data_IF_730248299113
#
_entry.id   IF_730248299113
#
_cell.length_a   1.000
_cell.length_b   1.000
_cell.length_c   1.000
_cell.angle_alpha   90.00
_cell.angle_beta   90.00
_cell.angle_gamma   90.00
#
_symmetry.space_group_name_H-M   'P 1'
#
loop_
_entity.id
_entity.type
_entity.pdbx_description
1 polymer ?
#
# COMPACT_ATOMS: atom_id res chain seq x y z
N UNK A 1 -89.45 7.90 12.89
CA UNK A 1 -88.77 7.49 14.09
C UNK A 1 -87.43 7.29 14.05
N UNK A 2 -86.79 8.63 15.24
CA UNK A 2 -85.51 8.60 15.14
C UNK A 2 -84.51 8.01 16.02
N UNK A 3 -83.25 8.19 15.66
CA UNK A 3 -82.09 8.26 16.88
C UNK A 3 -80.51 7.72 16.27
N UNK A 4 -79.54 8.62 15.91
CA UNK A 4 -79.09 9.87 16.59
C UNK A 4 -78.17 9.74 16.01
N UNK A 5 -77.48 10.90 15.49
CA UNK A 5 -75.96 11.94 16.04
C UNK A 5 -74.68 11.49 15.91
N UNK A 6 -73.54 11.65 15.99
CA UNK A 6 -73.68 12.97 15.46
C UNK A 6 -71.58 12.94 15.05
N UNK A 7 -71.86 13.60 13.89
CA UNK A 7 -70.65 14.22 13.39
C UNK A 7 -69.60 15.15 14.37
N UNK A 8 -67.87 14.45 14.24
CA UNK A 8 -66.75 15.35 14.39
C UNK A 8 -65.78 15.04 14.10
N UNK A 9 -64.75 15.62 12.88
CA UNK A 9 -63.77 15.77 12.36
C UNK A 9 -62.53 15.63 13.45
N UNK A 10 -61.36 14.95 13.58
CA UNK A 10 -59.93 15.83 13.83
C UNK A 10 -58.61 15.08 13.34
N UNK A 11 -58.17 14.99 12.25
CA UNK A 11 -56.95 15.61 12.00
C UNK A 11 -55.88 14.86 13.02
N UNK A 12 -54.54 14.47 12.89
CA UNK A 12 -53.70 14.67 13.83
C UNK A 12 -53.73 13.17 15.09
N UNK A 13 -52.73 12.29 15.14
CA UNK A 13 -51.75 11.57 16.11
C UNK A 13 -50.72 11.33 15.41
N UNK A 14 -49.59 11.73 15.53
CA UNK A 14 -48.46 11.09 15.79
C UNK A 14 -47.86 10.54 16.50
N UNK A 15 -47.50 9.45 15.97
CA UNK A 15 -46.66 8.43 17.03
C UNK A 15 -45.34 8.77 17.09
N UNK A 16 -45.75 9.59 18.22
CA UNK A 16 -44.15 9.93 18.30
C UNK A 16 -42.67 9.44 18.19
N UNK A 17 -41.52 9.32 17.72
CA UNK A 17 -40.18 8.77 17.66
C UNK A 17 -39.43 9.36 19.05
N UNK A 18 -39.10 8.61 20.11
CA UNK A 18 -38.64 8.99 20.91
C UNK A 18 -37.19 8.90 20.54
N UNK A 19 -36.96 10.01 20.33
CA UNK A 19 -35.24 10.21 20.42
C UNK A 19 -34.61 9.74 21.21
N UNK A 20 -33.74 8.60 21.40
CA UNK A 20 -32.69 8.43 22.37
C UNK A 20 -31.28 8.52 21.99
N UNK A 21 -31.02 9.66 21.69
CA UNK A 21 -29.36 9.92 21.15
C UNK A 21 -28.78 9.06 22.68
N UNK A 22 -27.93 8.69 23.05
CA UNK A 22 -26.60 8.14 23.18
C UNK A 22 -26.86 6.76 23.38
N UNK A 23 -26.20 6.06 22.70
CA UNK A 23 -25.69 4.66 22.29
C UNK A 23 -24.92 4.67 21.51
N UNK A 24 -23.45 4.90 22.44
CA UNK A 24 -22.04 4.52 21.96
C UNK A 24 -22.56 3.65 21.78
N UNK A 25 -22.28 2.22 20.77
CA UNK A 25 -22.09 1.20 20.33
C UNK A 25 -20.58 1.28 20.64
N UNK A 26 -20.78 0.16 21.72
CA UNK A 26 -19.53 -0.26 22.11
C UNK A 26 -19.30 -1.84 21.31
N UNK A 27 -18.17 -1.27 20.64
CA UNK A 27 -17.98 -2.44 19.84
C UNK A 27 -16.96 -3.22 20.73
N UNK A 28 -17.74 -4.42 20.50
CA UNK A 28 -16.93 -5.30 21.68
C UNK A 28 -15.82 -5.68 21.34
N UNK A 29 -14.72 -5.35 21.77
CA UNK A 29 -13.40 -5.90 21.20
C UNK A 29 -13.15 -7.34 21.40
N UNK A 30 -13.39 -8.02 19.87
CA UNK A 30 -13.27 -9.20 19.90
C UNK A 30 -12.06 -10.14 20.62
N UNK A 31 -12.26 -10.63 21.74
CA UNK A 31 -11.21 -11.09 22.39
C UNK A 31 -9.83 -10.28 22.73
N UNK A 32 -10.36 -8.94 22.89
CA UNK A 32 -9.72 -7.70 23.22
C UNK A 32 -8.63 -6.80 21.83
N UNK A 33 -8.88 -7.29 20.90
CA UNK A 33 -8.37 -7.00 19.60
C UNK A 33 -8.64 -5.56 19.18
N UNK A 34 -7.49 -4.79 18.63
CA UNK A 34 -8.21 -3.11 18.73
C UNK A 34 -8.14 -3.16 17.08
N UNK A 35 -9.00 -1.95 16.36
CA UNK A 35 -8.41 -1.64 14.94
C UNK A 35 -7.05 -1.41 14.59
N UNK A 36 -6.28 -1.99 13.26
CA UNK A 36 -4.99 -1.91 13.10
C UNK A 36 -4.49 -0.57 12.73
N UNK A 37 -4.00 0.54 13.34
CA UNK A 37 -3.43 1.77 13.53
C UNK A 37 -2.39 1.77 12.28
N UNK A 38 -2.12 1.07 11.77
CA UNK A 38 -0.62 1.18 10.60
C UNK A 38 -1.63 1.10 9.16
N UNK A 39 -2.74 1.09 9.40
CA UNK A 39 -3.40 0.50 7.71
C UNK A 39 -3.69 1.65 7.09
N UNK A 40 -2.62 1.35 5.98
CA UNK A 40 -2.26 2.62 4.94
C UNK A 40 -3.19 2.53 3.41
N UNK A 41 -3.75 1.12 3.71
CA UNK A 41 -4.87 1.11 2.23
C UNK A 41 -5.74 0.17 2.89
N UNK A 42 -6.75 -0.75 1.80
CA UNK A 42 -7.48 -1.38 2.06
C UNK A 42 -8.81 -0.86 2.32
N UNK A 43 -9.66 -2.40 2.93
CA UNK A 43 -10.87 -1.34 3.47
C UNK A 43 -10.62 -1.23 4.93
N UNK A 44 -10.82 0.14 5.51
CA UNK A 44 -10.34 0.37 7.25
C UNK A 44 -11.73 -0.21 8.08
N UNK A 45 -11.00 -0.27 9.08
CA UNK A 45 -12.09 -0.91 10.34
C UNK A 45 -13.34 0.63 10.32
N UNK A 46 -14.42 0.20 10.20
CA UNK A 46 -16.00 0.84 9.52
C UNK A 46 -17.28 0.15 10.39
N UNK A 47 -18.22 0.75 10.63
CA UNK A 47 -20.07 0.26 10.95
C UNK A 47 -19.99 -0.55 9.84
N UNK A 48 -19.80 -0.93 8.64
CA UNK A 48 -20.09 -2.14 7.80
C UNK A 48 -18.77 -2.76 7.04
N UNK A 49 -17.48 -2.05 7.73
CA UNK A 49 -16.16 -2.59 7.36
C UNK A 49 -15.41 -3.16 8.20
N UNK A 50 -14.97 -4.91 8.16
CA UNK A 50 -14.02 -5.52 8.49
C UNK A 50 -12.02 -5.24 8.17
N UNK A 51 -12.31 -4.14 8.79
CA UNK A 51 -10.80 -3.58 8.82
C UNK A 51 -9.71 -4.64 9.42
N UNK A 52 -8.28 -4.70 9.11
CA UNK A 52 -7.12 -5.16 9.98
C UNK A 52 -7.58 -5.20 11.15
N UNK A 53 -7.46 -6.23 12.09
CA UNK A 53 -7.32 -6.18 13.42
C UNK A 53 -6.10 -6.07 14.30
N UNK A 54 -5.38 -5.33 15.41
CA UNK A 54 -4.09 -6.22 15.96
C UNK A 54 -4.67 -6.64 17.24
N UNK A 55 -3.92 -7.94 17.30
CA UNK A 55 -4.37 -9.34 18.43
C UNK A 55 -3.28 -8.64 19.30
N UNK A 56 -3.74 -9.01 20.53
CA UNK A 56 -2.87 -8.65 21.77
C UNK A 56 -1.30 -9.45 21.88
N UNK A 57 -1.30 -10.62 21.26
CA UNK A 57 0.02 -10.97 21.11
C UNK A 57 1.35 -10.63 19.83
N UNK A 58 0.75 -9.05 19.51
CA UNK A 58 1.37 -8.75 18.93
C UNK A 58 1.24 -9.05 16.57
N UNK A 59 0.36 -10.07 16.57
CA UNK A 59 0.02 -10.45 15.63
C UNK A 59 -1.18 -9.62 14.83
N UNK A 60 -1.79 -9.72 13.31
CA UNK A 60 -2.57 -9.07 13.07
C UNK A 60 -3.76 -10.18 12.67
N UNK A 61 -4.82 -9.49 12.70
CA UNK A 61 -5.95 -10.27 12.15
C UNK A 61 -6.40 -10.00 10.77
N UNK A 62 -6.56 -10.33 9.82
CA UNK A 62 -7.46 -9.70 8.35
C UNK A 62 -8.41 -10.71 8.07
N UNK A 63 -9.52 -9.74 8.00
CA UNK A 63 -10.65 -10.80 8.18
C UNK A 63 -11.17 -11.08 6.43
N UNK A 64 -11.16 -12.85 6.55
CA UNK A 64 -11.82 -13.19 5.05
C UNK A 64 -12.23 -12.04 4.17
N UNK A 65 -12.20 -11.90 3.06
CA UNK A 65 -13.08 -10.94 2.03
C UNK A 65 -14.36 -12.20 1.76
N UNK A 66 -15.55 -11.71 0.93
CA UNK A 66 -16.27 -12.68 0.95
C UNK A 66 -15.79 -13.23 -0.79
N UNK A 67 -16.50 -15.22 -0.94
CA UNK A 67 -16.25 -15.71 -1.89
C UNK A 67 -16.14 -14.89 -2.99
N UNK A 68 -15.49 -15.36 -4.03
CA UNK A 68 -14.16 -16.39 -4.16
C UNK A 68 -12.99 -15.44 -3.21
N UNK A 69 -12.75 -14.47 -2.86
CA UNK A 69 -11.47 -13.70 -2.23
C UNK A 69 -10.95 -14.13 -1.27
N UNK A 70 -11.38 -14.00 -0.37
CA UNK A 70 -11.05 -14.68 0.78
C UNK A 70 -10.71 -16.45 1.18
N UNK A 71 -11.57 -17.04 0.96
CA UNK A 71 -11.25 -18.39 0.40
C UNK A 71 -9.65 -18.68 -0.44
N UNK A 72 -9.69 -17.81 -1.46
CA UNK A 72 -8.84 -17.36 -2.46
C UNK A 72 -7.55 -17.56 -1.42
N UNK A 73 -7.31 -15.82 -0.76
CA UNK A 73 -6.10 -15.76 0.00
C UNK A 73 -5.64 -16.58 0.90
N UNK A 74 -6.67 -17.26 1.41
CA UNK A 74 -6.78 -18.30 2.87
C UNK A 74 -5.78 -19.64 2.17
N UNK A 75 -5.97 -20.11 0.96
CA UNK A 75 -5.84 -21.55 0.48
C UNK A 75 -4.51 -21.20 0.25
N UNK A 76 -3.80 -19.47 -0.62
CA UNK A 76 -2.42 -19.06 -1.11
C UNK A 76 -1.72 -19.70 0.10
N UNK A 77 -1.73 -19.24 1.51
CA UNK A 77 -1.23 -18.64 2.90
C UNK A 77 -1.01 -20.38 3.14
N UNK A 78 -2.26 -20.83 2.70
CA UNK A 78 -2.05 -22.28 3.17
C UNK A 78 -1.58 -23.64 2.51
N UNK A 79 -1.02 -23.50 1.51
CA UNK A 79 -0.39 -23.68 0.22
C UNK A 79 1.17 -23.98 0.62
N UNK A 80 1.70 -22.09 0.83
CA UNK A 80 2.73 -21.51 0.74
C UNK A 80 3.97 -21.86 2.20
N UNK A 81 2.65 -22.15 3.38
CA UNK A 81 3.35 -22.04 4.74
C UNK A 81 3.00 -23.88 5.23
N UNK A 82 2.74 -24.41 4.41
CA UNK A 82 2.16 -26.39 4.49
C UNK A 82 3.09 -26.54 5.05
N UNK A 83 3.04 -27.40 6.00
CA UNK A 83 3.99 -27.78 6.83
C UNK A 83 5.24 -28.57 6.63
N UNK A 84 4.74 -29.68 5.32
CA UNK A 84 4.83 -30.54 4.05
C UNK A 84 5.94 -30.62 2.71
N UNK A 85 5.43 -28.57 2.96
CA UNK A 85 6.11 -28.02 1.93
C UNK A 85 7.65 -28.54 1.09
N UNK A 86 7.51 -29.23 0.18
CA UNK A 86 8.48 -29.25 -0.54
C UNK A 86 9.12 -29.00 -1.74
N UNK A 87 8.16 -27.86 -2.31
CA UNK A 87 8.38 -27.07 -2.96
C UNK A 87 9.38 -25.83 -2.89
N UNK A 88 10.77 -25.90 -3.48
CA UNK A 88 11.79 -24.77 -3.18
C UNK A 88 11.54 -23.45 -3.93
N UNK A 89 10.61 -23.19 -4.55
CA UNK A 89 10.12 -22.16 -4.92
C UNK A 89 8.84 -21.21 -4.07
N UNK A 90 8.15 -22.15 -3.39
CA UNK A 90 7.28 -21.31 -2.22
C UNK A 90 7.79 -21.44 -0.77
N UNK A 91 8.98 -22.40 -0.90
CA UNK A 91 9.73 -22.50 0.47
C UNK A 91 10.33 -20.55 0.42
N UNK A 92 11.26 -20.41 -0.54
CA UNK A 92 11.82 -19.11 -1.14
C UNK A 92 10.82 -17.86 -1.02
N UNK A 93 9.96 -18.43 -1.71
CA UNK A 93 8.55 -17.39 -1.69
C UNK A 93 8.22 -16.89 0.12
N UNK A 94 8.28 -17.34 1.22
CA UNK A 94 7.23 -17.30 2.58
C UNK A 94 8.65 -16.29 2.65
N UNK A 95 9.59 -16.06 2.48
CA UNK A 95 10.70 -15.04 3.00
C UNK A 95 10.26 -13.77 2.83
N UNK A 96 9.10 -13.04 1.40
CA UNK A 96 8.67 -12.53 0.87
C UNK A 96 7.34 -12.08 1.35
N UNK A 97 6.64 -13.14 2.34
CA UNK A 97 5.41 -12.80 2.75
C UNK A 97 5.48 -12.42 4.18
N UNK A 98 4.23 -11.53 4.96
CA UNK A 98 3.81 -12.36 6.20
C UNK A 98 4.31 -13.40 6.71
N UNK A 99 4.52 -13.87 8.03
CA UNK A 99 4.44 -14.87 8.31
C UNK A 99 2.88 -15.47 8.44
N UNK A 100 2.55 -16.31 8.23
CA UNK A 100 1.07 -16.97 8.54
C UNK A 100 1.22 -17.70 9.63
N UNK A 101 0.65 -17.69 10.83
CA UNK A 101 -0.11 -18.45 11.74
C UNK A 101 -1.20 -19.47 11.87
N UNK A 102 -1.73 -19.22 10.78
CA UNK A 102 -3.21 -20.19 10.54
C UNK A 102 -4.26 -19.34 10.23
N UNK A 103 -5.49 -19.93 10.71
CA UNK A 103 -6.97 -19.02 10.69
C UNK A 103 -6.87 -19.09 12.31
N UNK A 104 -7.62 -17.55 12.56
CA UNK A 104 -8.21 -17.59 13.44
C UNK A 104 -9.66 -16.76 13.96
N UNK A 105 -10.61 -17.67 14.47
CA UNK A 105 -12.19 -16.76 15.28
C UNK A 105 -12.24 -16.85 15.70
N UNK A 106 -13.27 -15.14 16.66
CA UNK A 106 -13.70 -14.76 17.86
C UNK A 106 -14.13 -16.03 18.41
N UNK A 107 -14.41 -15.94 19.74
CA UNK A 107 -15.04 -16.71 20.22
C UNK A 107 -16.75 -16.25 20.60
N UNK A 108 -16.99 -15.16 20.38
CA UNK A 108 -18.55 -14.37 20.33
C UNK A 108 -18.82 -14.51 18.65
N UNK A 109 -18.03 -14.48 18.20
CA UNK A 109 -18.55 -14.63 16.41
C UNK A 109 -18.03 -15.87 15.71
N UNK A 110 -18.19 -16.96 15.64
CA UNK A 110 -17.70 -18.15 15.03
C UNK A 110 -17.47 -18.27 13.63
N UNK A 111 -18.80 -17.62 12.96
CA UNK A 111 -18.60 -17.50 11.82
C UNK A 111 -18.10 -16.52 10.96
N UNK A 112 -17.25 -15.34 11.78
CA UNK A 112 -16.29 -14.90 11.25
C UNK A 112 -14.88 -15.75 11.32
N UNK A 113 -14.25 -15.68 10.17
CA UNK A 113 -12.99 -16.29 10.11
C UNK A 113 -11.81 -15.29 9.15
N UNK A 114 -10.63 -15.15 10.29
CA UNK A 114 -9.69 -14.16 10.21
C UNK A 114 -8.02 -15.45 9.94
N UNK A 115 -7.69 -14.74 8.53
CA UNK A 115 -5.80 -14.85 8.55
C UNK A 115 -5.36 -14.15 9.59
N UNK A 116 -4.55 -14.66 10.19
CA UNK A 116 -3.60 -14.48 11.51
C UNK A 116 -2.27 -14.47 11.00
N UNK A 117 -1.70 -13.45 11.09
CA UNK A 117 -0.31 -12.84 10.24
C UNK A 117 0.27 -12.22 11.14
N UNK A 118 1.83 -12.18 10.80
CA UNK A 118 2.82 -11.22 11.28
C UNK A 118 2.44 -9.93 10.85
N UNK A 119 2.28 -8.92 12.02
CA UNK A 119 2.59 -7.31 12.12
C UNK A 119 3.73 -7.25 12.01
N UNK A 120 3.98 -6.64 10.11
CA UNK A 120 5.01 -6.52 9.91
C UNK A 120 6.19 -5.15 10.35
N UNK A 121 5.09 -3.94 10.98
CA UNK A 121 5.55 -2.69 11.56
C UNK A 121 5.78 -2.86 12.94
N UNK A 122 5.45 -4.53 13.78
CA UNK A 122 5.76 -4.01 15.10
C UNK A 122 6.99 -3.73 15.50
N UNK A 123 8.20 -4.28 14.76
CA UNK A 123 9.43 -3.99 15.51
C UNK A 123 9.90 -2.54 14.88
N UNK A 124 8.74 -1.55 14.58
CA UNK A 124 9.45 -0.16 14.06
C UNK A 124 8.72 1.03 15.32
N UNK A 125 9.51 2.04 15.57
CA UNK A 125 8.65 2.56 16.41
C UNK A 125 8.26 3.94 15.86
N UNK A 126 8.57 4.46 14.93
CA UNK A 126 7.94 5.33 13.49
C UNK A 126 7.97 5.38 12.73
N UNK A 127 6.71 3.94 12.37
CA UNK A 127 6.84 3.22 10.67
C UNK A 127 6.57 4.26 9.85
N UNK A 128 7.25 4.17 8.94
CA UNK A 128 6.94 4.46 7.62
C UNK A 128 6.57 3.73 6.83
N UNK A 129 5.15 3.36 6.23
CA UNK A 129 4.22 2.93 5.66
C UNK A 129 3.84 3.38 4.32
N UNK A 130 4.29 2.31 3.47
CA UNK A 130 3.52 2.88 1.98
C UNK A 130 2.84 1.53 1.51
N UNK A 131 1.81 1.10 0.27
CA UNK A 131 1.29 0.23 -0.18
C UNK A 131 1.38 0.42 -1.59
N UNK A 132 1.96 -0.40 -2.45
CA UNK A 132 1.83 -0.62 -4.30
C UNK A 132 1.66 -1.80 -4.29
N UNK A 133 0.68 -1.34 -5.70
CA UNK A 133 0.00 -2.30 -6.06
C UNK A 133 0.97 -2.52 -7.63
N UNK A 134 1.33 -3.72 -7.38
CA UNK A 134 2.16 -4.08 -8.56
C UNK A 134 1.62 -4.33 -9.91
N UNK A 135 1.89 -4.69 -10.79
CA UNK A 135 1.31 -5.35 -12.69
C UNK A 135 0.96 -4.17 -13.31
N UNK A 136 0.89 -4.66 -14.57
CA UNK A 136 0.29 -4.02 -15.69
C UNK A 136 -1.05 -4.03 -15.49
N UNK A 137 -2.08 -4.77 -14.59
CA UNK A 137 -3.19 -5.27 -14.66
C UNK A 137 -3.63 -5.26 -13.13
N UNK A 138 -4.76 -3.96 -12.73
CA UNK A 138 -5.48 -4.79 -11.35
C UNK A 138 -6.88 -5.67 -11.38
N UNK A 139 -7.52 -5.82 -12.42
CA UNK A 139 -7.90 -7.11 -12.47
C UNK A 139 -7.50 -8.84 -12.62
N UNK A 140 -8.17 -9.70 -12.32
CA UNK A 140 -7.80 -10.75 -12.72
C UNK A 140 -8.34 -11.43 -14.01
N UNK A 141 -7.92 -13.04 -14.75
CA UNK A 141 -8.17 -13.43 -15.88
C UNK A 141 -9.65 -13.78 -15.63
N UNK A 142 -10.63 -13.94 -14.52
CA UNK A 142 -12.36 -14.25 -14.65
C UNK A 142 -12.72 -13.36 -14.14
N UNK A 143 -12.51 -11.94 -14.38
CA UNK A 143 -13.42 -10.68 -13.89
C UNK A 143 -14.09 -10.19 -15.09
N UNK A 144 -15.28 -10.25 -14.75
CA UNK A 144 -16.61 -9.56 -16.02
C UNK A 144 -16.12 -8.59 -16.31
N UNK A 145 -16.40 -8.08 -17.70
CA UNK A 145 -15.97 -7.30 -18.14
C UNK A 145 -16.51 -5.63 -17.45
N UNK A 146 -17.53 -5.39 -16.95
CA UNK A 146 -17.62 -4.04 -15.93
C UNK A 146 -16.46 -4.33 -14.76
N UNK A 147 -16.61 -4.91 -14.51
CA UNK A 147 -15.11 -5.26 -13.47
C UNK A 147 -13.79 -4.86 -13.91
N UNK A 148 -13.75 -5.00 -15.04
CA UNK A 148 -12.49 -4.94 -15.80
C UNK A 148 -12.64 -3.58 -16.15
N UNK A 149 -13.60 -2.80 -17.02
CA UNK A 149 -13.71 -1.31 -16.59
C UNK A 149 -13.80 -0.53 -15.86
N UNK A 150 -13.86 -1.08 -14.76
CA UNK A 150 -13.91 -0.38 -13.41
C UNK A 150 -12.52 -0.56 -12.65
N UNK A 151 -12.00 -1.24 -13.61
CA UNK A 151 -10.47 -1.49 -12.70
C UNK A 151 -9.47 -0.45 -13.31
N UNK A 152 -10.23 -0.92 -14.62
CA UNK A 152 -8.95 0.10 -15.45
C UNK A 152 -9.42 1.84 -15.66
N UNK A 153 -10.44 2.31 -15.29
CA UNK A 153 -11.06 3.46 -15.06
C UNK A 153 -10.25 4.13 -14.29
N UNK A 154 -10.32 3.44 -12.87
CA UNK A 154 -9.75 3.30 -11.54
C UNK A 154 -7.84 3.95 -11.82
N UNK A 155 -7.29 3.43 -12.86
CA UNK A 155 -6.23 4.35 -13.46
C UNK A 155 -5.85 3.82 -14.06
N UNK A 156 -6.42 4.71 -15.38
CA UNK A 156 -6.12 3.91 -16.78
C UNK A 156 -4.16 3.94 -17.37
N UNK A 157 -3.39 4.27 -16.25
CA UNK A 157 -2.18 4.08 -16.63
C UNK A 157 -1.57 3.05 -15.76
N UNK A 158 -2.11 2.26 -15.27
CA UNK A 158 -1.81 1.09 -14.85
C UNK A 158 -0.86 0.18 -15.59
N UNK A 159 -1.27 -0.15 -16.77
CA UNK A 159 -1.02 -0.73 -18.39
C UNK A 159 0.83 -0.14 -18.59
N UNK A 160 0.47 1.25 -18.24
CA UNK A 160 1.85 1.90 -18.89
C UNK A 160 2.87 1.80 -18.03
N UNK A 161 2.40 2.57 -16.66
CA UNK A 161 3.45 2.98 -15.44
C UNK A 161 3.91 1.34 -14.73
N UNK A 162 3.34 -0.10 -14.64
CA UNK A 162 2.82 -1.28 -14.09
C UNK A 162 2.57 -1.36 -12.79
N UNK A 163 2.70 -0.40 -11.95
CA UNK A 163 2.38 0.11 -10.30
C UNK A 163 1.53 1.46 -10.10
N UNK A 164 1.14 1.14 -9.06
CA UNK A 164 0.34 1.92 -8.75
C UNK A 164 0.08 2.68 -7.04
N UNK A 165 0.82 3.67 -6.63
CA UNK A 165 0.95 3.68 -4.84
C UNK A 165 -0.95 3.87 -4.39
N UNK A 166 -1.21 2.88 -3.06
CA UNK A 166 -2.65 2.75 -3.14
C UNK A 166 -2.94 3.93 -1.62
N UNK A 167 -1.78 4.03 -0.98
CA UNK A 167 -1.81 4.51 0.38
C UNK A 167 -0.30 4.99 1.04
N UNK A 168 -0.09 5.94 1.83
CA UNK A 168 0.92 5.98 2.53
C UNK A 168 0.91 6.84 3.74
N UNK A 169 1.93 6.41 4.67
CA UNK A 169 2.18 7.22 6.02
C UNK A 169 3.78 7.33 6.16
N UNK A 170 3.65 8.71 6.33
CA UNK A 170 5.26 8.93 6.37
C UNK A 170 5.33 10.07 7.63
N UNK A 171 6.14 9.50 8.60
CA UNK A 171 6.88 10.31 9.83
C UNK A 171 7.66 11.09 9.02
N UNK A 172 7.49 12.51 10.07
CA UNK A 172 8.19 14.10 9.75
C UNK A 172 8.28 14.48 11.06
N UNK A 173 9.56 14.47 10.92
CA UNK A 173 11.39 14.45 12.13
C UNK A 173 10.84 16.15 12.54
N UNK A 174 10.39 17.38 11.90
CA UNK A 174 9.99 18.76 11.81
C UNK A 174 8.66 18.91 12.63
N UNK A 175 8.07 17.83 12.48
CA UNK A 175 6.65 18.17 13.36
C UNK A 175 6.19 17.33 14.19
N UNK A 176 7.19 16.48 14.43
CA UNK A 176 7.13 14.84 14.94
C UNK A 176 5.40 14.44 14.66
N UNK A 177 5.25 14.34 13.48
CA UNK A 177 3.89 13.54 13.06
C UNK A 177 3.69 12.95 12.05
N UNK A 178 2.66 12.56 11.57
CA UNK A 178 2.85 11.96 10.17
C UNK A 178 1.52 12.36 9.21
N UNK A 179 2.12 12.37 7.88
CA UNK A 179 1.23 12.50 6.77
C UNK A 179 0.98 11.66 6.08
N UNK A 180 -0.25 11.56 5.95
CA UNK A 180 -1.04 10.53 5.21
C UNK A 180 -1.47 10.86 3.84
N UNK A 181 -1.27 10.13 2.64
CA UNK A 181 -1.81 10.05 1.34
C UNK A 181 -2.63 8.80 0.75
N UNK A 182 -4.16 8.69 0.94
CA UNK A 182 -4.54 7.46 0.10
C UNK A 182 -5.06 6.91 -1.59
N UNK A 183 -5.36 6.35 -1.56
CA UNK A 183 -5.78 5.98 -2.83
C UNK A 183 -6.12 6.98 -3.64
N UNK A 184 -6.40 8.25 -3.53
CA UNK A 184 -7.25 9.13 -4.59
C UNK A 184 -5.69 10.27 -4.76
N UNK A 185 -5.17 10.31 -3.84
CA UNK A 185 -3.40 10.78 -4.34
C UNK A 185 -2.89 9.93 -5.50
N UNK A 186 -2.83 8.96 -4.82
CA UNK A 186 -1.94 7.87 -5.67
C UNK A 186 -2.62 7.85 -7.57
N UNK A 187 -4.21 7.32 -7.59
CA UNK A 187 -4.77 8.12 -8.69
C UNK A 187 -4.05 9.02 -9.34
N UNK A 188 -4.00 10.06 -8.96
CA UNK A 188 -3.80 11.35 -9.68
C UNK A 188 -2.54 11.81 -9.70
N UNK A 189 -1.55 10.62 -10.02
CA UNK A 189 -0.44 10.60 -10.26
C UNK A 189 -0.03 9.72 -11.91
N UNK A 190 0.70 10.77 -12.38
CA UNK A 190 0.67 10.30 -13.71
C UNK A 190 2.67 10.23 -13.71
N UNK A 191 2.91 9.60 -15.01
CA UNK A 191 4.40 9.41 -15.21
C UNK A 191 5.58 9.90 -14.57
N UNK A 192 5.25 11.63 -14.85
CA UNK A 192 6.21 12.80 -14.77
C UNK A 192 5.79 13.00 -13.21
N UNK A 193 5.16 12.57 -12.84
CA UNK A 193 4.41 12.67 -11.61
C UNK A 193 4.73 11.79 -10.14
N UNK A 194 5.07 10.46 -10.63
CA UNK A 194 5.03 9.07 -9.70
C UNK A 194 6.29 9.12 -8.93
N UNK A 195 7.42 9.55 -9.49
CA UNK A 195 8.91 9.84 -9.10
C UNK A 195 8.45 10.46 -7.82
N UNK A 196 8.03 12.01 -8.25
CA UNK A 196 7.55 12.61 -6.46
C UNK A 196 6.88 11.78 -5.76
N UNK A 197 5.96 11.49 -5.94
CA UNK A 197 5.03 10.23 -4.95
C UNK A 197 5.87 9.24 -4.25
N UNK A 198 7.03 8.93 -5.15
CA UNK A 198 7.82 7.45 -4.43
C UNK A 198 8.61 8.95 -3.37
N UNK A 199 9.30 10.23 -3.90
CA UNK A 199 10.20 10.75 -3.25
C UNK A 199 9.48 11.09 -1.87
N UNK A 200 8.35 11.59 -1.88
CA UNK A 200 7.41 12.11 -0.76
C UNK A 200 7.35 11.29 0.33
N UNK A 201 7.06 9.96 -0.09
CA UNK A 201 7.57 8.77 0.36
C UNK A 201 8.35 8.09 1.82
N UNK A 202 9.84 8.94 0.89
CA UNK A 202 11.17 9.07 1.38
C UNK A 202 11.56 9.79 2.21
N UNK A 203 10.92 11.10 1.99
CA UNK A 203 11.05 12.30 2.54
C UNK A 203 10.43 13.01 4.03
N UNK A 204 11.33 12.54 5.39
CA UNK A 204 11.03 12.96 6.35
C UNK A 204 10.76 14.06 7.05
N UNK A 205 10.64 15.27 6.23
CA UNK A 205 10.78 16.71 6.51
C UNK A 205 11.96 17.61 6.24
N UNK A 206 13.11 16.48 6.63
CA UNK A 206 14.55 17.40 6.43
C UNK A 206 15.01 16.88 5.29
N UNK A 207 15.18 15.46 4.94
CA UNK A 207 15.92 15.15 3.76
C UNK A 207 15.49 13.59 3.47
N UNK A 208 15.87 13.15 2.29
CA UNK A 208 15.68 12.37 1.71
C UNK A 208 16.71 10.72 2.46
N UNK A 209 15.63 9.98 2.63
CA UNK A 209 16.25 8.53 3.32
C UNK A 209 16.81 7.92 2.21
N UNK A 210 17.94 8.24 1.82
CA UNK A 210 18.42 7.57 1.16
C UNK A 210 18.86 6.46 0.79
N UNK A 211 19.41 5.99 2.58
CA UNK A 211 19.86 4.42 2.45
C UNK A 211 18.61 3.36 2.73
N UNK A 212 17.41 4.22 3.27
CA UNK A 212 15.95 3.40 3.34
C UNK A 212 15.89 2.56 1.71
N UNK A 213 16.09 4.23 0.93
CA UNK A 213 15.61 3.53 -0.38
C UNK A 213 16.67 2.31 -1.03
N UNK A 214 17.96 2.57 -0.94
CA UNK A 214 18.71 1.67 -0.89
C UNK A 214 18.27 0.02 -0.86
N UNK A 215 18.19 0.28 0.51
CA UNK A 215 17.79 -0.97 1.56
C UNK A 215 16.27 -1.67 0.19
N UNK A 216 15.33 -1.04 0.03
CA UNK A 216 14.43 -1.49 -0.47
C UNK A 216 14.84 -1.82 -1.53
N UNK A 217 15.18 -1.45 -2.65
CA UNK A 217 15.79 -1.43 -3.42
C UNK A 217 16.54 -3.22 -3.58
N UNK A 218 17.32 -3.15 -2.82
CA UNK A 218 17.62 -4.42 -2.43
C UNK A 218 16.78 -5.40 -2.05
N UNK A 219 15.83 -5.48 -1.61
CA UNK A 219 14.61 -6.26 -1.33
C UNK A 219 13.77 -6.67 -2.03
N UNK A 220 13.32 -5.45 -3.23
CA UNK A 220 12.29 -5.77 -4.18
C UNK A 220 13.44 -5.92 -5.43
N UNK A 221 14.73 -6.35 -5.74
CA UNK A 221 15.16 -6.81 -6.43
C UNK A 221 15.43 -8.55 -6.22
N UNK A 222 15.17 -8.71 -4.63
CA UNK A 222 15.05 -9.52 -4.37
C UNK A 222 14.12 -10.72 -5.27
N UNK A 223 12.99 -9.78 -4.97
CA UNK A 223 11.84 -10.71 -5.13
C UNK A 223 11.24 -11.03 -7.11
N UNK A 224 11.85 -9.50 -7.45
CA UNK A 224 12.13 -9.34 -8.61
C UNK A 224 12.67 -11.07 -9.19
N UNK A 225 13.89 -11.61 -8.46
CA UNK A 225 14.94 -12.69 -8.78
C UNK A 225 13.90 -13.75 -8.28
N UNK A 226 13.16 -13.63 -7.75
CA UNK A 226 12.13 -14.69 -7.18
C UNK A 226 10.84 -15.38 -8.64
N UNK A 227 10.41 -14.16 -8.93
CA UNK A 227 9.79 -14.06 -10.11
C UNK A 227 9.75 -13.94 -11.31
N UNK A 228 11.62 -13.95 -11.62
CA UNK A 228 12.28 -14.35 -12.83
C UNK A 228 12.50 -15.87 -13.11
N UNK A 229 12.24 -16.98 -11.35
CA UNK A 229 12.79 -17.84 -11.37
C UNK A 229 11.48 -19.01 -11.11
N UNK A 230 10.48 -18.63 -11.45
CA UNK A 230 9.14 -19.58 -11.35
C UNK A 230 7.99 -19.01 -12.22
N UNK A 231 7.35 -20.19 -12.76
CA UNK A 231 6.12 -20.19 -13.67
C UNK A 231 5.04 -20.26 -13.21
N UNK A 232 4.67 -20.84 -11.94
CA UNK A 232 3.71 -21.56 -11.24
C UNK A 232 2.97 -21.00 -10.69
N UNK A 233 2.81 -19.33 -10.17
CA UNK A 233 1.89 -18.34 -9.95
C UNK A 233 1.77 -16.55 -10.51
N UNK A 234 0.82 -16.65 -11.02
CA UNK A 234 0.23 -14.89 -11.49
C UNK A 234 -0.40 -14.29 -9.94
N UNK A 235 0.17 -13.06 -10.20
CA UNK A 235 -0.28 -12.01 -9.28
C UNK A 235 -1.56 -10.97 -9.55
N UNK A 236 -2.38 -11.01 -9.16
CA UNK A 236 -3.07 -9.77 -9.78
C UNK A 236 -3.45 -8.88 -8.61
N UNK A 237 -3.55 -8.04 -8.96
CA UNK A 237 -4.23 -6.93 -7.70
C UNK A 237 -3.29 -6.95 -6.59
N UNK A 238 -2.52 -7.92 -6.19
CA UNK A 238 -1.65 -7.97 -4.56
C UNK A 238 -0.68 -6.68 -4.77
N UNK A 239 -0.19 -6.32 -3.68
CA UNK A 239 1.09 -5.15 -3.29
C UNK A 239 2.18 -5.85 -2.73
N UNK A 240 3.06 -4.64 -2.75
CA UNK A 240 4.45 -4.65 -2.04
C UNK A 240 3.91 -3.64 -1.02
N UNK A 241 3.93 -3.83 0.19
CA UNK A 241 4.11 -3.06 1.68
C UNK A 241 5.29 -2.83 1.85
N UNK A 242 5.71 -1.48 1.88
CA UNK A 242 7.53 -0.98 2.22
C UNK A 242 6.82 -0.48 3.78
N UNK A 243 7.85 -0.61 4.20
CA UNK A 243 8.04 -0.20 5.75
C UNK A 243 9.76 0.00 6.09
N UNK A 244 9.85 1.32 6.67
CA UNK A 244 10.69 1.84 7.24
C UNK A 244 10.88 2.28 8.42
N UNK A 245 11.81 2.73 9.22
CA UNK A 245 12.23 3.63 10.31
C UNK A 245 12.31 4.91 10.44
N UNK A 246 11.30 6.00 10.60
CA UNK A 246 10.91 7.38 10.49
C UNK A 246 11.69 7.70 11.40
N UNK A 247 12.07 7.25 12.77
CA UNK A 247 13.06 7.64 14.02
C UNK A 247 14.43 8.00 13.40
N UNK A 248 14.88 9.09 13.86
CA UNK A 248 16.49 8.84 13.52
C UNK A 248 17.13 8.51 14.79
N UNK A 249 16.38 8.47 15.89
CA UNK A 249 16.90 7.89 16.96
C UNK A 249 17.31 6.67 16.99
N UNK A 250 18.29 5.95 17.73
CA UNK A 250 18.63 4.62 18.26
C UNK A 250 18.17 4.01 18.81
N UNK A 251 17.62 2.88 19.17
CA UNK A 251 16.89 2.46 20.35
C UNK A 251 18.06 1.72 21.22
N UNK A 252 18.16 3.33 21.75
CA UNK A 252 18.75 3.09 23.17
C UNK A 252 17.36 2.90 24.49
N UNK A 253 17.62 2.39 25.34
CA UNK A 253 16.48 2.16 26.48
C UNK A 253 15.89 3.18 26.90
N UNK A 254 15.58 4.47 26.56
CA UNK A 254 14.93 5.64 27.19
C UNK A 254 13.57 4.95 26.60
N UNK A 255 12.74 5.19 27.26
CA UNK A 255 10.86 5.06 27.52
C UNK A 255 10.46 5.83 26.68
N UNK A 256 10.53 5.70 25.40
CA UNK A 256 9.81 6.78 24.16
C UNK A 256 8.75 6.36 24.47
N UNK A 257 7.06 6.41 24.30
CA UNK A 257 6.29 6.53 23.88
C UNK A 257 6.03 6.31 22.30
N UNK A 258 5.19 5.68 21.60
CA UNK A 258 4.94 4.60 21.08
C UNK A 258 3.94 6.94 20.72
N UNK A 259 4.17 7.17 18.77
CA UNK A 259 3.10 8.34 19.06
C UNK A 259 1.77 7.84 18.89
N UNK A 260 0.84 8.71 19.75
CA UNK A 260 -0.50 7.84 19.61
C UNK A 260 -1.47 8.56 18.83
N UNK A 261 -2.13 8.06 18.17
CA UNK A 261 -3.16 8.27 17.02
C UNK A 261 -3.33 9.63 16.69
N UNK A 262 -3.40 10.64 17.30
CA UNK A 262 -3.87 11.57 17.78
C UNK A 262 -3.14 13.14 16.52
N UNK A 263 -2.34 12.84 16.14
CA UNK A 263 -1.35 13.80 15.09
C UNK A 263 -1.27 13.30 13.24
N UNK A 264 -2.45 13.48 13.03
CA UNK A 264 -2.77 13.23 11.56
C UNK A 264 -3.07 14.55 10.93
N UNK A 265 -1.93 14.97 9.76
CA UNK A 265 -2.34 15.79 8.67
C UNK A 265 -2.74 14.94 7.51
N UNK A 266 -4.11 15.13 7.30
CA UNK A 266 -4.23 14.62 5.27
C UNK A 266 -4.40 16.15 4.91
N UNK A 267 -3.20 15.87 4.11
CA UNK A 267 -2.89 17.09 3.41
C UNK A 267 -3.73 17.01 2.11
N UNK A 268 -4.99 17.46 1.87
CA UNK A 268 -6.07 17.73 0.76
C UNK A 268 -5.16 18.55 -0.34
N UNK A 269 -5.23 18.42 -1.28
CA UNK A 269 -4.28 19.48 -2.46
C UNK A 269 -5.74 20.05 -2.87
N UNK A 270 -6.11 21.15 -3.48
CA UNK A 270 -7.19 22.13 -3.51
C UNK A 270 -7.96 21.04 -4.65
N UNK A 271 -9.54 21.22 -4.56
CA UNK A 271 -10.52 20.86 -6.16
C UNK A 271 -9.89 22.37 -7.07
N UNK A 272 -9.58 21.20 -8.01
CA UNK A 272 -9.37 22.34 -9.47
C UNK A 272 -11.37 22.28 -9.43
N UNK A 273 -11.77 22.75 -9.74
CA UNK A 273 -13.37 23.03 -9.94
C UNK A 273 -13.31 23.00 -11.32
N UNK A 274 -13.84 21.78 -12.23
CA UNK A 274 -14.11 21.58 -13.46
C UNK A 274 -15.54 22.68 -13.77
N UNK A 275 -15.12 23.64 -14.44
CA UNK A 275 -15.83 23.92 -15.28
C UNK A 275 -15.30 24.26 -17.04
N UNK A 276 -16.36 23.39 -17.92
CA UNK A 276 -16.40 23.49 -19.14
C UNK A 276 -16.57 24.22 -19.83
N UNK A 277 -15.53 23.91 -21.63
CA UNK A 277 -16.15 24.40 -22.50
C UNK A 277 -14.69 24.73 -23.95
N UNK A 278 -14.86 24.55 -25.12
CA UNK A 278 -14.54 25.30 -25.70
C UNK A 278 -13.51 24.88 -26.61
N UNK A 279 -13.72 24.01 -27.35
CA UNK A 279 -13.27 24.03 -29.09
C UNK A 279 -11.58 24.12 -29.56
N UNK A 280 -11.24 22.71 -29.84
CA UNK A 280 -10.39 22.92 -30.69
C UNK A 280 -10.34 23.80 -32.01
N UNK A 281 -9.65 24.44 -32.39
CA UNK A 281 -9.46 24.97 -34.03
C UNK A 281 -7.64 24.60 -33.72
N UNK A 282 -7.45 24.01 -35.32
CA UNK A 282 -5.59 23.50 -35.91
C UNK A 282 -4.87 24.99 -35.70
N UNK A 283 -3.56 24.00 -35.95
CA UNK A 283 -2.55 24.67 -37.03
C UNK A 283 -1.32 24.28 -36.31
N UNK A 284 0.11 23.71 -36.45
CA UNK A 284 0.41 23.70 -38.24
C UNK A 284 1.59 24.70 -37.72
N UNK A 285 2.72 23.75 -38.18
CA UNK A 285 4.45 24.43 -38.62
C UNK A 285 4.59 25.44 -38.70
N UNK A 286 5.89 25.41 -37.69
CA UNK A 286 7.13 26.55 -38.45
C UNK A 286 8.30 25.41 -38.05
N UNK A 287 9.18 25.63 -39.32
CA UNK A 287 10.62 25.57 -38.90
C UNK A 287 11.52 25.76 -38.92
N UNK A 288 12.95 26.16 -38.75
CA UNK A 288 14.26 26.72 -39.26
C UNK A 288 14.95 26.87 -38.11
N UNK A 289 15.86 26.73 -37.60
CA UNK A 289 17.22 26.40 -38.49
C UNK A 289 18.28 25.86 -37.87
N UNK A 290 19.23 25.47 -38.63
CA UNK A 290 20.68 25.03 -38.15
C UNK A 290 21.96 26.09 -37.45
N UNK A 291 22.65 25.55 -36.72
CA UNK A 291 24.34 26.06 -37.10
C UNK A 291 24.81 25.08 -36.47
N UNK A 292 26.12 24.23 -37.16
CA UNK A 292 27.28 23.57 -36.68
C UNK A 292 28.55 24.28 -36.87
N UNK A 293 29.27 24.17 -35.79
CA UNK A 293 30.72 23.57 -35.99
C UNK A 293 31.26 23.67 -34.80
N UNK A 294 32.40 22.98 -34.40
CA UNK A 294 33.07 23.01 -33.62
C UNK A 294 33.85 21.44 -33.02
N UNK A 295 35.39 21.49 -33.68
CA UNK A 295 35.85 20.08 -34.01
C UNK A 295 37.04 20.10 -32.84
N UNK A 296 37.69 19.91 -31.97
CA UNK A 296 38.77 19.41 -31.70
C UNK A 296 38.55 18.33 -30.92
N UNK A 297 39.18 16.95 -30.06
CA UNK A 297 40.55 16.60 -30.68
C UNK A 297 41.23 16.70 -29.88
N UNK A 298 41.71 14.99 -28.77
CA UNK A 298 42.63 15.45 -27.70
C UNK A 298 42.27 14.25 -26.87
N UNK A 299 43.17 12.36 -27.23
CA UNK A 299 43.53 12.29 -26.35
C UNK A 299 44.45 11.96 -25.26
N UNK A 300 43.59 11.73 -23.98
CA UNK A 300 44.54 11.36 -23.09
C UNK A 300 44.13 9.91 -21.80
N UNK A 301 45.50 9.56 -21.09
CA UNK A 301 45.14 8.05 -20.95
C UNK A 301 44.71 8.61 -19.21
N UNK A 302 44.63 7.14 -18.77
CA UNK A 302 44.27 6.40 -17.28
C UNK A 302 45.45 7.82 -16.28
N UNK A 303 45.30 7.49 -15.19
CA UNK A 303 45.31 7.41 -14.14
C UNK A 303 44.90 6.93 -12.51
N UNK A 304 44.95 5.51 -11.80
CA UNK A 304 44.69 5.57 -10.66
C UNK A 304 45.22 6.53 -9.68
N UNK A 305 43.91 6.53 -8.71
CA UNK A 305 44.78 7.34 -7.36
C UNK A 305 43.74 6.34 -6.52
N UNK A 306 44.15 5.62 -5.47
CA UNK A 306 44.02 4.93 -4.72
C UNK A 306 43.97 6.01 -3.76
N UNK A 307 42.99 6.00 -2.51
CA UNK A 307 43.25 6.76 -1.06
C UNK A 307 42.69 6.05 -0.19
N UNK A 308 43.35 5.26 0.05
CA UNK A 308 44.00 5.51 1.83
C UNK A 308 42.59 5.00 2.92
N UNK A 309 42.41 4.03 3.39
CA UNK A 309 42.13 4.01 4.49
C UNK A 309 41.77 5.04 5.67
N UNK A 310 40.29 5.11 5.44
CA UNK A 310 40.18 6.15 7.37
C UNK A 310 38.63 5.90 7.08
N UNK A 311 37.77 5.88 8.14
CA UNK A 311 36.99 5.66 9.40
C UNK A 311 36.69 4.99 9.45
N UNK A 312 36.86 4.04 10.63
CA UNK A 312 35.55 2.81 11.07
C UNK A 312 34.34 3.76 12.09
N UNK A 313 33.70 4.30 11.67
CA UNK A 313 32.34 4.39 12.19
C UNK A 313 31.78 3.64 12.72
N UNK A 314 31.32 3.63 14.29
CA UNK A 314 30.94 2.87 14.71
C UNK A 314 29.43 1.96 14.46
N UNK A 315 29.33 1.29 14.13
CA UNK A 315 28.16 0.13 13.24
C UNK A 315 26.98 0.45 14.06
N UNK A 316 26.68 1.67 14.50
CA UNK A 316 24.89 1.72 15.30
C UNK A 316 23.99 1.08 14.29
N UNK A 317 22.86 0.53 14.80
CA UNK A 317 22.42 -0.29 14.68
C UNK A 317 21.64 -0.27 12.75
N UNK A 318 21.53 -1.50 12.21
CA UNK A 318 21.41 -1.03 10.59
C UNK A 318 19.91 -0.32 10.93
N UNK A 319 20.06 0.59 9.78
CA UNK A 319 18.39 1.44 9.54
C UNK A 319 17.49 0.13 8.94
N UNK A 320 16.28 -0.29 9.92
CA UNK A 320 15.78 -1.27 9.60
C UNK A 320 14.49 -0.58 8.20
N UNK A 321 14.50 -1.79 7.80
CA UNK A 321 13.68 -1.95 6.18
C UNK A 321 12.52 -3.00 6.42
N UNK A 322 11.74 -3.37 6.02
CA UNK A 322 10.69 -4.24 5.45
C UNK A 322 10.08 -3.96 4.12
N UNK A 323 9.92 -5.06 2.67
CA UNK A 323 9.00 -5.59 1.81
C UNK A 323 8.85 -6.49 1.87
N UNK A 324 6.94 -6.32 2.04
CA UNK A 324 6.42 -7.45 2.18
C UNK A 324 6.03 -7.70 0.81
N UNK A 325 5.18 -8.99 0.26
CA UNK A 325 4.00 -8.77 -0.73
C UNK A 325 3.11 -9.00 -0.15
N UNK A 326 2.07 -8.94 -0.19
CA UNK A 326 0.02 -8.56 0.44
C UNK A 326 -0.89 -8.72 -0.51
N UNK A 327 -1.73 -9.03 0.19
CA UNK A 327 -2.93 -9.24 -0.88
C UNK A 327 -3.34 -10.43 -2.03
N UNK A 328 -3.41 -11.25 -1.29
CA UNK A 328 -3.17 -12.64 -2.35
C UNK A 328 -4.84 -13.24 -2.76
N UNK A 329 -5.76 -12.35 -3.10
CA UNK A 329 -6.96 -12.72 -2.80
C UNK A 329 -7.44 -12.92 -4.41
N UNK A 330 -6.26 -12.15 -5.51
CA UNK A 330 -6.24 -13.05 -6.76
C UNK A 330 -5.07 -13.26 -7.29
N UNK A 331 -4.28 -14.41 -6.31
CA UNK A 331 -3.59 -15.13 -7.13
C UNK A 331 -3.95 -16.04 -7.81
N UNK A 332 -3.08 -16.75 -8.89
CA UNK A 332 -4.26 -17.91 -9.54
C UNK A 332 -2.65 -18.91 -10.30
N UNK A 333 -3.14 -19.66 -10.35
CA UNK A 333 -1.80 -21.12 -11.04
C UNK A 333 -1.45 -20.69 -12.72
N UNK A 334 0.05 -21.04 -12.92
CA UNK A 334 0.50 -20.61 -14.46
C UNK A 334 1.29 -21.75 -14.62
N UNK A 335 1.80 -21.69 -15.68
CA UNK A 335 2.37 -22.84 -16.55
C UNK A 335 3.90 -21.36 -17.30
N UNK A 336 3.62 -19.99 -17.38
CA UNK A 336 4.01 -19.26 -17.86
C UNK A 336 4.86 -18.24 -16.56
N UNK A 337 5.64 -17.29 -17.33
CA UNK A 337 6.36 -16.10 -16.44
C UNK A 337 5.16 -14.88 -16.04
N UNK A 338 4.99 -14.36 -15.13
CA UNK A 338 4.44 -13.43 -14.40
C UNK A 338 4.95 -11.74 -14.93
N UNK A 339 5.31 -11.57 -16.69
CA UNK A 339 5.54 -10.65 -17.33
C UNK A 339 5.02 -9.15 -16.59
N UNK A 340 3.22 -9.56 -16.41
CA UNK A 340 3.06 -8.43 -15.88
C UNK A 340 3.52 -7.79 -14.30
N UNK A 341 3.70 -8.93 -13.54
CA UNK A 341 3.97 -8.67 -12.46
C UNK A 341 5.83 -7.79 -12.24
N UNK A 342 6.43 -8.55 -13.03
CA UNK A 342 7.88 -8.31 -13.69
C UNK A 342 8.31 -6.86 -14.15
N UNK A 343 7.23 -6.74 -14.94
CA UNK A 343 7.52 -5.19 -15.55
C UNK A 343 6.92 -4.19 -14.47
N UNK A 344 6.18 -4.54 -13.51
CA UNK A 344 5.65 -3.35 -12.63
C UNK A 344 7.02 -3.58 -11.63
N UNK A 345 7.63 -4.34 -11.03
CA UNK A 345 9.13 -4.30 -10.43
C UNK A 345 9.91 -3.70 -11.04
N UNK A 346 10.42 -3.54 -12.13
CA UNK A 346 11.49 -3.34 -13.12
C UNK A 346 10.98 -1.92 -13.26
N UNK A 347 9.76 -1.35 -13.08
CA UNK A 347 9.83 0.51 -13.75
C UNK A 347 9.55 0.72 -12.04
N UNK A 348 8.96 0.05 -11.01
CA UNK A 348 9.69 0.25 -9.57
C UNK A 348 10.73 0.71 -8.99
N UNK A 349 11.84 -0.12 -9.30
CA UNK A 349 12.86 -0.42 -9.31
C UNK A 349 13.96 1.14 -9.99
N UNK A 350 13.52 1.18 -11.36
CA UNK A 350 14.24 1.89 -12.33
C UNK A 350 13.76 3.64 -11.78
N UNK A 351 12.14 3.82 -11.49
CA UNK A 351 12.05 4.98 -10.52
C UNK A 351 12.35 5.57 -9.22
N UNK A 352 12.79 4.27 -8.50
CA UNK A 352 13.57 4.41 -6.91
C UNK A 352 15.02 4.78 -7.51
N UNK A 353 15.69 4.17 -8.22
CA UNK A 353 17.30 4.27 -8.87
C UNK A 353 17.13 5.73 -8.96
N UNK A 354 16.41 5.93 -9.80
CA UNK A 354 16.39 7.50 -10.20
C UNK A 354 16.23 8.50 -9.27
N UNK A 355 15.49 8.07 -8.15
CA UNK A 355 15.38 8.99 -6.86
C UNK A 355 16.93 8.94 -5.99
N UNK A 356 17.55 8.10 -6.46
CA UNK A 356 18.49 7.65 -5.67
C UNK A 356 20.12 9.01 -6.68
N UNK A 357 20.08 9.48 -7.51
CA UNK A 357 20.61 9.59 -8.59
C UNK A 357 19.97 11.59 -8.26
N UNK A 358 19.21 12.23 -8.20
CA UNK A 358 18.96 13.13 -7.61
C UNK A 358 19.53 13.76 -6.49
#
# INVERSE_FOLDING_TARGET
MPADGQIMDLSSRAVERENNMNGSVKQVLLDGCVPFSHQVAGHKCGINNTGVLQHPDGTILKQLQAPPRGPREMNFYTQVFAKDCADKKLLDLQQHLPKFYGTWRPRESPHELYLKLEDVTRRFLRPCIMDVKIGRRSYDPFASKEKREEQINKYPLMEEIGFLLLGMRVYQIDSDSYITHDQFYGRSLGKDSIKNGLTRFFHNGQELRRHAVSLIISKIRNILRWFESQTQLHFYASSLLLVYEGSPHTVNGSKHKPAEPGTEHQQGEPQSNSNNSYSHPYCQDVQHERNANGKCGGSVEEKDEEIGMGDKRQFGQEEAVEVKMIDFAHVFPSDNPDESYMYGLRNLLSTLEQILKD
#
